data_IF_961966513681
#
_entry.id   IF_961966513681
#
_cell.length_a   1.000
_cell.length_b   1.000
_cell.length_c   1.000
_cell.angle_alpha   90.00
_cell.angle_beta   90.00
_cell.angle_gamma   90.00
#
_symmetry.space_group_name_H-M   'P 1'
#
loop_
_entity.id
_entity.type
_entity.pdbx_description
1 polymer ?
#
# COMPACT_ATOMS: atom_id res chain seq x y z
N UNK A 1 49.32 -22.19 12.99
CA UNK A 1 48.86 -21.23 13.60
C UNK A 1 48.63 -19.63 13.18
N UNK A 2 46.88 -19.81 13.01
CA UNK A 2 46.75 -18.81 11.60
C UNK A 2 46.95 -17.11 12.79
N UNK A 3 47.39 -16.42 11.44
CA UNK A 3 48.41 -14.88 11.93
C UNK A 3 47.18 -14.27 12.61
N UNK A 4 47.33 -13.67 13.45
CA UNK A 4 46.05 -12.63 14.11
C UNK A 4 46.00 -11.48 13.02
N UNK A 5 47.10 -10.98 12.38
CA UNK A 5 46.44 -10.35 11.48
C UNK A 5 45.75 -10.65 10.15
N UNK A 6 45.36 -11.86 10.02
CA UNK A 6 45.06 -12.63 9.10
C UNK A 6 43.49 -12.74 9.68
N UNK A 7 43.07 -13.40 11.09
CA UNK A 7 42.20 -12.93 11.96
C UNK A 7 41.36 -11.57 11.91
N UNK A 8 42.01 -10.75 12.35
CA UNK A 8 41.83 -9.23 11.85
C UNK A 8 41.37 -8.85 10.70
N UNK A 9 41.95 -9.38 8.92
CA UNK A 9 41.09 -8.70 8.31
C UNK A 9 40.13 -9.85 7.85
N UNK A 10 39.98 -11.25 8.29
CA UNK A 10 38.69 -11.59 7.87
C UNK A 10 37.24 -11.44 8.80
N UNK A 11 37.72 -10.96 9.82
CA UNK A 11 36.56 -10.01 11.13
C UNK A 11 36.20 -8.99 10.41
N UNK A 12 36.97 -7.75 9.46
CA UNK A 12 37.16 -6.36 8.92
C UNK A 12 36.06 -6.94 7.89
N UNK A 13 36.17 -7.76 6.93
CA UNK A 13 35.24 -8.47 5.85
C UNK A 13 34.56 -8.65 5.99
N UNK A 14 33.91 -9.85 7.48
CA UNK A 14 32.66 -9.82 7.78
C UNK A 14 31.89 -8.67 8.33
N UNK A 15 32.83 -7.80 9.12
CA UNK A 15 31.69 -6.60 9.61
C UNK A 15 31.06 -6.23 8.26
N UNK A 16 31.81 -5.34 7.73
CA UNK A 16 31.81 -4.57 5.99
C UNK A 16 30.53 -5.94 5.21
N UNK A 17 30.30 -6.60 5.02
CA UNK A 17 29.45 -7.68 4.67
C UNK A 17 28.17 -7.40 5.34
N UNK A 18 27.89 -7.50 6.84
CA UNK A 18 27.23 -7.45 7.68
C UNK A 18 26.29 -5.95 7.49
N UNK A 19 27.54 -4.58 7.03
CA UNK A 19 26.82 -3.52 7.48
C UNK A 19 26.30 -3.42 5.71
N UNK A 20 26.69 -3.99 4.70
CA UNK A 20 25.90 -3.81 3.55
C UNK A 20 24.77 -4.47 3.33
N UNK A 21 24.51 -5.85 4.35
CA UNK A 21 23.31 -6.30 4.45
C UNK A 21 22.31 -5.49 4.96
N UNK A 22 22.81 -4.90 6.02
CA UNK A 22 21.73 -3.96 6.35
C UNK A 22 21.18 -2.46 6.03
N UNK A 23 22.54 -2.44 4.77
CA UNK A 23 21.52 -1.53 4.03
C UNK A 23 20.74 -1.33 3.23
N UNK A 24 20.65 -2.81 2.75
CA UNK A 24 19.30 -3.42 1.86
C UNK A 24 18.26 -3.20 2.58
N UNK A 25 17.76 -2.54 4.09
CA UNK A 25 16.72 -2.58 4.20
C UNK A 25 15.81 -1.64 3.78
N UNK A 26 15.45 -1.79 2.57
CA UNK A 26 14.21 -0.76 1.62
C UNK A 26 12.81 -0.56 2.64
N UNK A 27 12.80 0.83 3.04
CA UNK A 27 11.78 0.62 3.55
C UNK A 27 10.62 0.67 2.70
N UNK A 28 10.20 -0.06 2.19
CA UNK A 28 9.21 0.30 1.00
C UNK A 28 8.11 0.69 1.26
N UNK A 29 7.88 2.26 -0.06
CA UNK A 29 7.28 3.22 0.30
C UNK A 29 6.47 2.59 -0.42
N UNK A 30 4.73 3.20 0.55
CA UNK A 30 3.43 2.80 -0.31
C UNK A 30 3.47 3.61 -1.06
N UNK A 31 3.17 3.42 -2.55
CA UNK A 31 2.36 4.12 -3.54
C UNK A 31 1.41 4.53 -2.92
N UNK A 32 1.06 6.00 -2.91
CA UNK A 32 -0.78 6.41 -2.91
C UNK A 32 -1.08 6.65 -4.43
N UNK A 33 -2.15 5.56 -5.01
CA UNK A 33 -2.71 6.16 -6.07
C UNK A 33 -4.23 6.47 -5.94
N UNK A 34 -4.71 7.41 -6.71
CA UNK A 34 -5.92 8.59 -6.84
C UNK A 34 -6.85 8.06 -7.89
N UNK A 35 -7.61 8.75 -7.83
CA UNK A 35 -8.74 8.84 -9.21
C UNK A 35 -8.16 8.78 -10.83
N UNK A 36 -6.99 9.74 -10.61
CA UNK A 36 -6.58 9.69 -11.47
C UNK A 36 -5.84 8.79 -12.63
N UNK A 37 -5.30 7.75 -11.68
CA UNK A 37 -4.63 6.61 -12.03
C UNK A 37 -5.95 5.55 -12.26
N UNK A 38 -6.98 5.79 -12.39
CA UNK A 38 -8.04 4.19 -13.18
C UNK A 38 -7.22 4.41 -14.26
N UNK A 39 -7.69 2.72 -14.72
CA UNK A 39 -7.27 2.36 -16.11
C UNK A 39 -5.62 2.01 -16.01
N UNK A 40 -5.02 2.39 -14.94
CA UNK A 40 -3.58 2.33 -15.29
C UNK A 40 -2.75 1.08 -15.00
N UNK A 41 -1.92 0.59 -15.17
CA UNK A 41 -1.27 -1.01 -14.80
C UNK A 41 -0.44 -0.84 -13.74
N UNK A 42 -0.17 -1.45 -12.45
CA UNK A 42 1.42 -1.34 -11.37
C UNK A 42 1.58 -2.33 -11.40
N UNK A 43 3.55 -2.60 -11.64
CA UNK A 43 4.02 -3.75 -11.08
C UNK A 43 4.32 -3.77 -9.30
N UNK A 44 4.29 -4.73 -9.06
CA UNK A 44 3.99 -4.91 -7.70
C UNK A 44 5.06 -6.09 -7.02
N UNK A 45 6.07 -5.78 -6.12
CA UNK A 45 6.78 -7.09 -5.81
C UNK A 45 5.82 -7.51 -5.02
N UNK A 46 5.72 -8.90 -4.51
CA UNK A 46 5.56 -9.33 -3.23
C UNK A 46 5.43 -8.79 -1.43
N UNK A 47 4.28 -8.84 -1.12
CA UNK A 47 4.77 -8.02 0.09
C UNK A 47 4.47 -6.57 -0.11
N UNK A 48 4.52 -6.02 -1.20
CA UNK A 48 4.34 -4.35 -1.21
C UNK A 48 2.69 -3.92 -0.79
N UNK A 49 2.53 -2.79 -0.53
CA UNK A 49 1.25 -2.44 -0.11
C UNK A 49 1.17 -1.22 -0.71
N UNK A 50 -0.18 -1.02 -1.58
CA UNK A 50 -0.65 0.52 -2.46
C UNK A 50 -1.64 1.27 -1.65
N UNK A 51 -1.97 2.18 -1.54
CA UNK A 51 -2.96 3.09 -0.78
C UNK A 51 -3.64 3.68 -2.62
N UNK A 52 -5.45 3.27 -2.54
CA UNK A 52 -6.23 4.08 -3.27
C UNK A 52 -6.89 4.74 -2.53
N UNK A 53 -6.31 6.31 -2.44
CA UNK A 53 -7.09 7.19 -2.24
C UNK A 53 -8.01 8.36 -3.09
N UNK A 54 -9.06 7.61 -2.82
CA UNK A 54 -10.59 8.51 -3.36
C UNK A 54 -11.18 9.50 -2.54
N UNK A 55 -11.46 11.03 -3.56
CA UNK A 55 -12.55 11.56 -2.51
C UNK A 55 -13.86 10.65 -2.19
N UNK A 56 -14.53 11.07 -1.45
CA UNK A 56 -15.43 9.85 -0.53
C UNK A 56 -16.47 11.52 0.26
N UNK A 57 -17.60 11.20 0.14
CA UNK A 57 -18.66 11.95 1.57
C UNK A 57 -19.71 11.09 1.92
N UNK A 58 -19.65 10.11 2.77
CA UNK A 58 -20.35 9.22 3.21
C UNK A 58 -22.01 10.02 4.08
N UNK A 59 -21.91 11.25 4.37
CA UNK A 59 -23.00 11.88 4.54
C UNK A 59 -23.69 12.04 3.62
N UNK A 60 -23.51 11.67 2.38
CA UNK A 60 -24.44 11.69 0.89
C UNK A 60 -24.98 10.22 0.89
N UNK A 61 -24.51 9.07 2.16
CA UNK A 61 -24.88 8.22 1.98
C UNK A 61 -24.15 6.98 0.19
N UNK A 62 -23.25 7.77 -0.41
CA UNK A 62 -22.60 7.11 -0.94
C UNK A 62 -20.94 6.44 -0.28
N UNK A 63 -20.62 5.00 -1.01
CA UNK A 63 -19.73 4.58 -0.41
C UNK A 63 -18.63 4.19 -1.74
N UNK A 64 -17.54 4.00 -1.54
CA UNK A 64 -16.62 2.97 -2.30
C UNK A 64 -16.75 1.51 -2.07
N UNK A 65 -17.26 1.08 -3.22
CA UNK A 65 -17.53 -0.59 -2.88
C UNK A 65 -16.18 -1.41 -3.82
N UNK A 66 -15.54 -2.08 -3.70
CA UNK A 66 -14.81 -3.18 -4.35
C UNK A 66 -16.01 -4.46 -4.93
N UNK A 67 -16.03 -3.85 -6.27
CA UNK A 67 -17.26 -4.15 -7.16
C UNK A 67 -15.95 -4.68 -8.34
N UNK A 68 -15.98 -6.55 -8.50
CA UNK A 68 -15.75 -7.44 -8.99
C UNK A 68 -15.02 -8.73 -8.71
N UNK A 69 -14.24 -9.19 -9.44
CA UNK A 69 -13.36 -10.70 -9.16
C UNK A 69 -11.89 -10.09 -9.31
N UNK A 70 -11.75 -9.37 -7.88
CA UNK A 70 -9.87 -9.20 -7.61
C UNK A 70 -10.28 -10.64 -6.99
N UNK A 71 -8.77 -11.07 -7.92
CA UNK A 71 -7.95 -12.56 -7.42
C UNK A 71 -7.32 -12.12 -5.92
N UNK A 72 -7.64 -12.55 -4.90
CA UNK A 72 -7.39 -12.32 -3.43
C UNK A 72 -5.88 -13.15 -3.20
N UNK A 73 -6.00 -14.33 -3.97
CA UNK A 73 -4.73 -14.73 -4.00
C UNK A 73 -3.34 -13.82 -5.08
N UNK A 74 -3.91 -12.81 -5.52
CA UNK A 74 -2.74 -12.18 -6.17
C UNK A 74 -2.61 -10.89 -5.44
N UNK A 75 -3.60 -10.01 -5.04
CA UNK A 75 -3.73 -8.95 -4.18
C UNK A 75 -4.92 -8.98 -3.21
N UNK A 76 -4.64 -8.75 -2.38
CA UNK A 76 -5.44 -8.73 -1.32
C UNK A 76 -6.09 -7.73 -0.79
N UNK A 77 -6.70 -7.05 -0.27
CA UNK A 77 -7.85 -5.95 0.64
C UNK A 77 -6.86 -5.88 2.31
N UNK A 78 -5.87 -5.08 2.61
CA UNK A 78 -5.34 -5.10 3.48
C UNK A 78 -5.67 -4.73 4.49
N UNK A 79 -6.15 -3.59 4.20
CA UNK A 79 -7.47 -2.16 5.17
C UNK A 79 -8.12 -1.59 4.54
N UNK A 80 -8.80 -0.49 5.05
CA UNK A 80 -10.27 0.44 4.10
C UNK A 80 -10.48 1.01 5.55
N UNK A 81 -10.01 2.58 5.16
CA UNK A 81 -10.71 3.50 6.18
C UNK A 81 -10.81 4.98 5.52
N UNK A 82 -11.95 5.25 6.30
CA UNK A 82 -12.42 6.72 6.09
C UNK A 82 -11.62 7.42 6.97
N UNK A 83 -10.96 8.94 5.73
CA UNK A 83 -10.41 9.94 7.01
C UNK A 83 -11.27 11.42 6.46
N UNK A 84 -11.84 12.03 7.00
CA UNK A 84 -12.53 13.25 7.43
C UNK A 84 -10.94 14.52 6.48
N UNK A 85 -11.74 15.36 5.17
CA UNK A 85 -10.79 16.63 5.04
C UNK A 85 -10.53 17.61 5.73
N UNK A 86 -9.61 18.06 6.85
CA UNK A 86 -8.95 18.88 7.36
C UNK A 86 -9.88 20.10 7.67
N UNK A 87 -10.44 20.49 8.37
CA UNK A 87 -10.86 21.81 7.78
C UNK A 87 -11.06 22.89 9.91
N UNK A 88 -10.40 24.52 9.18
CA UNK A 88 -10.41 24.90 10.80
C UNK A 88 -11.50 25.00 11.85
N UNK A 89 -12.62 24.31 11.52
CA UNK A 89 -13.65 24.38 12.56
C UNK A 89 -14.14 22.80 12.56
N UNK A 90 -14.66 22.21 13.81
CA UNK A 90 -15.28 20.44 13.32
C UNK A 90 -17.01 20.86 12.26
N UNK A 91 -16.87 20.70 11.10
CA UNK A 91 -18.14 20.67 10.80
C UNK A 91 -18.76 19.85 10.59
N UNK A 92 -20.26 19.17 10.75
CA UNK A 92 -20.66 17.94 10.12
C UNK A 92 -21.27 17.77 8.79
N UNK A 93 -20.87 17.23 7.75
CA UNK A 93 -21.54 16.84 6.73
C UNK A 93 -19.88 16.61 6.10
N UNK A 94 -19.18 17.20 6.60
CA UNK A 94 -17.35 17.58 5.72
C UNK A 94 -17.15 16.05 5.07
N UNK A 95 -16.96 15.77 4.01
CA UNK A 95 -15.99 14.99 3.18
C UNK A 95 -15.29 14.42 3.20
N UNK A 96 -14.49 13.60 3.00
CA UNK A 96 -13.43 13.39 3.26
C UNK A 96 -12.51 12.03 1.98
N UNK A 97 -12.07 11.34 2.46
CA UNK A 97 -11.35 10.43 1.38
C UNK A 97 -11.72 8.59 1.88
N UNK A 98 -11.95 7.98 0.95
CA UNK A 98 -11.88 6.61 1.83
C UNK A 98 -10.62 6.00 0.94
N UNK A 99 -9.72 5.54 1.70
CA UNK A 99 -8.65 5.10 1.74
C UNK A 99 -8.28 3.65 2.02
N UNK A 100 -8.07 2.72 0.95
CA UNK A 100 -7.78 1.14 0.22
C UNK A 100 -6.57 0.75 0.29
N UNK A 101 -6.16 -0.11 1.11
CA UNK A 101 -4.69 -0.44 1.15
C UNK A 101 -4.81 -1.84 0.80
N UNK A 102 -4.16 -2.23 -0.07
CA UNK A 102 -3.96 -3.61 -0.25
C UNK A 102 -2.60 -4.28 -0.99
N UNK A 103 -2.60 -5.20 -0.64
CA UNK A 103 -1.17 -6.56 0.02
C UNK A 103 -1.12 -6.95 -1.50
N UNK A 104 -0.08 -6.83 -2.17
CA UNK A 104 0.75 -7.99 -3.30
C UNK A 104 1.15 -9.01 -2.20
N UNK A 105 0.45 -10.51 -2.57
CA UNK A 105 0.44 -11.33 -1.89
C UNK A 105 1.32 -12.58 -2.50
N UNK A 106 1.48 -12.46 -3.57
CA UNK A 106 1.23 -13.67 -5.12
C UNK A 106 1.78 -13.04 -6.49
N UNK A 107 2.57 -13.93 -7.17
CA UNK A 107 2.85 -13.54 -8.37
C UNK A 107 1.67 -13.84 -9.49
N UNK A 108 0.71 -12.78 -10.57
CA UNK A 108 0.15 -12.86 -10.94
C UNK A 108 -0.48 -11.53 -11.69
N UNK A 109 -1.06 -11.58 -12.12
CA UNK A 109 -2.09 -10.21 -12.92
C UNK A 109 -3.66 -10.04 -12.47
N UNK A 110 -4.22 -9.36 -11.53
CA UNK A 110 -5.44 -9.35 -11.20
C UNK A 110 -5.94 -7.60 -11.81
N UNK A 111 -7.33 -7.02 -11.47
CA UNK A 111 -7.39 -5.91 -11.75
C UNK A 111 -8.59 -5.51 -10.20
N UNK A 112 -8.35 -4.54 -9.76
CA UNK A 112 -9.14 -3.62 -8.84
C UNK A 112 -10.09 -2.84 -9.46
N UNK A 113 -11.40 -3.08 -9.17
CA UNK A 113 -12.35 -2.61 -9.30
C UNK A 113 -13.13 -1.85 -8.26
N UNK A 114 -13.51 -0.77 -8.05
CA UNK A 114 -13.81 0.29 -6.76
C UNK A 114 -14.86 0.95 -7.69
N UNK A 115 -16.12 0.77 -7.21
CA UNK A 115 -17.41 1.50 -7.59
C UNK A 115 -17.88 2.26 -6.48
N UNK A 116 -18.34 3.85 -6.85
CA UNK A 116 -18.86 4.75 -5.65
C UNK A 116 -20.24 4.50 -5.87
N UNK A 117 -21.38 4.17 -5.02
CA UNK A 117 -22.90 3.74 -5.41
C UNK A 117 -23.18 3.78 -3.89
N UNK A 118 -24.67 4.15 -3.37
CA UNK A 118 -25.47 3.96 -2.18
C UNK A 118 -25.81 2.20 -2.45
N UNK A 119 -25.64 1.31 -1.90
CA UNK A 119 -25.58 0.26 -1.70
C UNK A 119 -26.84 -0.24 -1.87
N UNK A 120 -28.13 0.76 -1.32
CA UNK A 120 -29.82 0.45 -1.41
C UNK A 120 -30.23 1.17 -3.02
N UNK A 121 -29.52 1.61 -3.79
CA UNK A 121 -29.53 1.61 -5.20
C UNK A 121 -29.13 0.92 -6.23
N UNK A 122 -30.40 0.36 -7.26
CA UNK A 122 -29.99 -0.53 -7.98
C UNK A 122 -28.91 0.14 -8.98
#
# INVERSE_FOLDING_TARGET
MIGKNVIIRLLSVVLVITLLIILLCSCKSIAELTFDDKGKSFELEKGDRINIKLESNPTTGYEWILSGETDTSVVSLFDSKFVQTEKEEELVGVGGYEIFTFKAENSGQTEIILTYKRSWEE
#
